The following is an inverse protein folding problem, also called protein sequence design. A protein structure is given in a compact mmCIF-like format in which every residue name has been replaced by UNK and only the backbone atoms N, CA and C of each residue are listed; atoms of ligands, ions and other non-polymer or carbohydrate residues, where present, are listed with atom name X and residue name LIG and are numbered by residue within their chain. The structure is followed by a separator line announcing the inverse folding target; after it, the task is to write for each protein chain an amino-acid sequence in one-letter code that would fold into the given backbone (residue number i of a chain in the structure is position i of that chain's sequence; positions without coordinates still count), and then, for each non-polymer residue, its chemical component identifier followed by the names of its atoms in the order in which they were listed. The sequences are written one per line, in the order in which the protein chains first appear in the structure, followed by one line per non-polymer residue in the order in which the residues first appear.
data_IF_570951108591
#
_entry.id   IF_570951108591
#
_cell.length_a   1.000
_cell.length_b   1.000
_cell.length_c   1.000
_cell.angle_alpha   90.00
_cell.angle_beta   90.00
_cell.angle_gamma   90.00
#
_symmetry.space_group_name_H-M   'P 1'
#
loop_
_entity.id
_entity.type
_entity.pdbx_description
1 polymer ?
#
# COMPACT_ATOMS: atom_id res chain seq x y z
N UNK A 1 -2.83 7.15 15.49
CA UNK A 1 -2.11 7.71 14.94
C UNK A 1 -1.31 8.84 15.79
N UNK A 2 0.19 8.62 15.78
CA UNK A 2 1.30 10.12 16.16
C UNK A 2 0.46 11.62 15.62
N UNK A 3 1.00 12.68 16.52
CA UNK A 3 0.47 13.91 16.15
C UNK A 3 1.75 14.15 14.36
N UNK A 4 1.17 14.80 13.71
CA UNK A 4 2.22 15.17 12.46
C UNK A 4 2.17 14.14 11.16
N UNK A 5 1.11 12.94 11.80
CA UNK A 5 2.10 11.75 10.35
C UNK A 5 0.38 11.77 9.79
N UNK A 6 0.20 11.66 8.24
CA UNK A 6 -0.69 11.23 7.90
C UNK A 6 -1.01 10.23 7.24
N UNK A 7 -0.19 8.98 7.57
CA UNK A 7 -0.21 7.76 7.21
C UNK A 7 1.37 6.93 7.47
N UNK A 8 1.03 5.09 7.52
CA UNK A 8 2.24 4.67 7.46
C UNK A 8 2.35 3.95 6.18
N UNK A 9 3.95 4.23 5.39
CA UNK A 9 3.78 3.70 4.39
C UNK A 9 4.19 2.29 4.46
N UNK A 10 3.98 1.31 4.02
CA UNK A 10 4.30 -0.34 3.48
C UNK A 10 5.46 -0.47 2.53
N UNK A 11 6.31 -0.58 3.45
CA UNK A 11 7.83 -1.57 2.99
C UNK A 11 7.88 -2.66 2.64
N UNK A 12 7.15 -3.86 3.74
CA UNK A 12 7.10 -5.06 3.34
C UNK A 12 6.29 -5.48 3.65
N UNK A 13 5.78 -6.74 3.11
CA UNK A 13 4.77 -7.93 3.75
C UNK A 13 4.79 -9.02 3.68
N UNK A 14 4.71 -9.75 4.99
CA UNK A 14 5.60 -11.09 4.45
C UNK A 14 4.23 -11.58 3.83
N UNK A 15 4.93 -13.20 3.09
CA UNK A 15 4.33 -14.09 2.72
C UNK A 15 3.99 -14.78 3.31
N UNK A 16 4.34 -15.05 5.13
CA UNK A 16 3.62 -16.09 5.60
C UNK A 16 2.05 -15.19 6.59
N UNK A 17 1.39 -16.31 6.77
CA UNK A 17 0.12 -15.75 7.49
C UNK A 17 0.51 -14.60 9.16
N UNK A 18 0.94 -15.07 9.33
CA UNK A 18 1.52 -14.43 10.64
C UNK A 18 2.48 -13.05 10.28
N UNK A 19 3.10 -13.11 9.38
CA UNK A 19 4.24 -12.28 9.38
C UNK A 19 4.20 -11.19 9.38
N UNK A 20 4.73 -10.53 9.79
CA UNK A 20 5.09 -8.63 9.86
C UNK A 20 4.77 -7.88 8.65
N UNK A 21 3.93 -7.18 9.07
CA UNK A 21 3.74 -5.90 7.86
C UNK A 21 5.06 -4.88 8.11
N UNK A 22 5.51 -4.65 8.09
CA UNK A 22 6.45 -3.78 8.03
C UNK A 22 6.64 -2.14 7.18
N UNK A 23 6.42 -0.83 7.91
CA UNK A 23 5.66 0.34 8.20
C UNK A 23 6.65 1.62 8.44
N UNK A 24 6.71 2.13 7.38
CA UNK A 24 7.52 3.86 8.18
C UNK A 24 6.28 4.29 8.16
N UNK A 25 6.33 5.87 9.34
CA UNK A 25 5.54 6.67 9.04
C UNK A 25 5.80 7.23 8.36
N UNK A 26 4.80 7.96 7.70
CA UNK A 26 4.48 9.49 6.98
C UNK A 26 4.19 10.29 7.44
N UNK A 27 5.77 11.62 7.18
CA UNK A 27 5.01 12.93 7.89
C UNK A 27 3.63 13.29 7.35
N UNK A 28 3.19 14.51 7.68
CA UNK A 28 1.84 14.99 7.21
C UNK A 28 2.12 15.86 5.89
N UNK A 29 3.40 16.34 5.45
CA UNK A 29 3.72 17.15 4.48
C UNK A 29 4.64 16.28 3.03
N UNK A 30 4.41 15.12 3.84
CA UNK A 30 5.44 13.68 2.25
C UNK A 30 4.31 14.06 1.21
N UNK A 31 5.77 13.94 0.33
CA UNK A 31 4.88 14.02 -1.34
C UNK A 31 4.17 13.13 -1.51
N UNK A 32 3.88 13.28 -2.85
CA UNK A 32 2.31 11.82 -3.41
C UNK A 32 3.27 10.98 -3.24
N UNK A 33 2.42 9.54 -3.33
CA UNK A 33 2.83 8.14 -3.09
C UNK A 33 3.61 7.40 -4.48
N UNK A 34 4.74 7.46 -4.36
CA UNK A 34 5.67 7.06 -5.89
C UNK A 34 4.50 5.84 -6.29
N UNK A 35 4.51 5.20 -7.32
CA UNK A 35 4.06 3.77 -7.78
C UNK A 35 4.31 2.98 -7.53
N UNK A 36 2.99 2.08 -7.03
CA UNK A 36 3.20 0.62 -6.31
C UNK A 36 3.66 0.59 -4.68
N UNK A 37 3.59 2.05 -4.48
CA UNK A 37 3.62 2.08 -2.35
C UNK A 37 2.24 2.02 -2.11
N UNK A 38 1.71 1.92 -1.08
CA UNK A 38 0.64 1.62 -0.49
C UNK A 38 0.89 2.72 0.83
N UNK A 39 0.20 3.35 1.35
CA UNK A 39 -0.15 4.04 2.38
C UNK A 39 -1.31 3.52 3.13
N UNK A 40 -0.87 3.24 4.41
CA UNK A 40 -2.02 3.01 5.13
C UNK A 40 -2.52 4.39 6.12
N UNK A 41 -3.98 4.38 6.94
CA UNK A 41 -4.43 5.51 7.67
C UNK A 41 -5.06 4.78 8.10
N UNK A 42 -4.85 5.25 9.54
CA UNK A 42 -5.93 4.57 10.24
C UNK A 42 -6.68 5.57 11.81
N UNK A 43 -7.76 5.39 12.01
CA UNK A 43 -8.46 6.57 13.17
C UNK A 43 -9.32 5.65 13.90
N UNK A 44 -9.28 5.71 15.36
CA UNK A 44 -10.30 5.08 15.96
C UNK A 44 -12.01 5.15 15.80
N UNK A 45 -12.20 3.78 15.30
CA UNK A 45 -13.55 3.41 14.88
C UNK A 45 -14.86 4.64 15.62
N UNK A 46 -15.81 4.60 15.22
CA UNK A 46 -17.01 5.56 16.78
C UNK A 46 -17.38 4.78 17.69
N UNK A 47 -17.34 3.01 17.82
CA UNK A 47 -17.70 2.62 18.31
C UNK A 47 -16.83 1.62 18.94
N UNK A 48 -16.01 0.61 18.22
CA UNK A 48 -14.81 0.13 19.02
C UNK A 48 -14.04 -0.33 17.52
N UNK A 49 -12.47 -0.31 18.01
CA UNK A 49 -11.68 -0.73 17.14
C UNK A 49 -11.01 0.19 15.92
N UNK A 50 -10.98 0.25 14.71
CA UNK A 50 -10.21 0.57 13.84
C UNK A 50 -11.03 1.16 12.58
N UNK A 51 -10.88 2.19 11.95
CA UNK A 51 -11.63 2.82 10.44
C UNK A 51 -10.33 2.77 9.99
N UNK A 52 -10.13 1.53 8.92
CA UNK A 52 -8.40 1.84 8.20
C UNK A 52 -8.71 2.05 6.46
N UNK A 53 -7.95 2.81 6.03
CA UNK A 53 -8.47 2.96 4.95
C UNK A 53 -6.67 2.69 4.11
N UNK A 54 -6.86 1.85 2.84
CA UNK A 54 -5.58 2.44 1.97
C UNK A 54 -5.36 2.70 0.83
N UNK A 55 -4.18 3.51 0.36
CA UNK A 55 -4.05 4.06 -0.85
C UNK A 55 -2.65 3.37 -1.64
N UNK A 56 -3.01 3.51 -2.60
CA UNK A 56 -2.09 3.03 -3.83
C UNK A 56 -1.79 4.38 -4.61
N UNK A 57 -0.38 4.16 -4.62
CA UNK A 57 0.67 5.26 -6.00
C UNK A 57 0.33 4.39 -7.06
N UNK A 58 -0.30 5.30 -8.01
CA UNK A 58 0.15 4.80 -9.79
C UNK A 58 0.53 6.33 -10.39
N UNK A 59 1.17 6.38 -11.62
CA UNK A 59 1.92 6.75 -12.36
C UNK A 59 1.69 8.04 -11.88
N UNK A 60 -0.13 8.62 -12.02
CA UNK A 60 0.23 10.50 -11.86
C UNK A 60 -1.37 10.24 -10.76
N UNK A 61 -0.90 9.41 -10.06
CA UNK A 61 -2.52 9.82 -9.04
C UNK A 61 -2.20 8.70 -8.37
N UNK A 62 -2.86 9.09 -6.44
CA UNK A 62 -2.83 8.28 -5.71
C UNK A 62 -4.34 7.50 -5.50
N UNK A 63 -4.51 6.59 -5.50
CA UNK A 63 -6.41 6.10 -5.63
C UNK A 63 -6.30 5.48 -3.78
N UNK A 64 -7.61 5.53 -4.02
CA UNK A 64 -8.27 4.58 -2.86
C UNK A 64 -8.35 3.16 -3.45
N UNK A 65 -7.33 2.34 -2.36
CA UNK A 65 -7.28 1.15 -2.52
C UNK A 65 -8.70 0.17 -2.16
N UNK A 66 -8.38 0.40 -0.36
CA UNK A 66 -9.75 -0.39 0.08
C UNK A 66 -9.83 0.31 1.18
N UNK A 67 -10.76 0.38 1.93
CA UNK A 67 -11.51 0.69 3.47
C UNK A 67 -12.03 -0.58 4.03
N UNK A 68 -11.94 -0.81 5.23
CA UNK A 68 -11.66 -1.82 6.47
C UNK A 68 -12.46 -1.16 7.91
N UNK A 69 -13.77 -0.83 7.76
CA UNK A 69 -14.65 0.00 9.21
C UNK A 69 -14.55 -0.56 10.06
N UNK A 70 -14.76 -0.42 11.70
CA UNK A 70 -14.41 -0.90 12.80
C UNK A 70 -13.72 -2.31 12.91
N UNK A 71 -12.79 -2.62 12.41
CA UNK A 71 -12.00 -3.41 12.02
C UNK A 71 -11.46 -3.51 13.73
N UNK A 72 -10.89 -5.09 14.69
CA UNK A 72 -10.48 -5.28 15.67
C UNK A 72 -8.82 -4.76 16.10
N UNK A 73 -8.38 -4.38 16.76
CA UNK A 73 -6.88 -4.27 16.79
C UNK A 73 -6.12 -5.16 16.65
N UNK A 74 -6.44 -6.15 16.09
CA UNK A 74 -5.20 -6.63 15.48
C UNK A 74 -5.29 -6.66 13.84
N UNK A 75 -6.24 -5.96 13.27
CA UNK A 75 -6.51 -5.58 11.81
C UNK A 75 -4.99 -6.13 11.12
N UNK A 76 -4.00 -5.51 11.17
CA UNK A 76 -2.88 -5.83 10.83
C UNK A 76 -2.62 -7.28 10.23
N UNK A 77 -3.57 -8.06 10.42
CA UNK A 77 -3.80 -9.45 9.98
C UNK A 77 -4.57 -9.79 9.02
N UNK A 78 -5.88 -8.87 9.22
CA UNK A 78 -6.65 -8.77 8.50
C UNK A 78 -6.69 -7.89 6.84
N UNK A 79 -5.89 -7.26 6.75
CA UNK A 79 -5.33 -6.22 5.67
C UNK A 79 -4.49 -6.97 5.22
N UNK A 80 -3.53 -7.38 5.53
CA UNK A 80 -2.46 -8.16 5.22
C UNK A 80 -2.80 -8.84 3.54
N UNK A 81 -3.88 -9.99 3.70
CA UNK A 81 -3.49 -10.66 2.06
C UNK A 81 -4.36 -9.40 0.99
N UNK A 82 -4.46 -8.46 1.03
CA UNK A 82 -5.32 -7.40 0.13
C UNK A 82 -3.85 -6.86 0.07
N UNK A 83 -3.10 -6.23 1.13
CA UNK A 83 -2.17 -5.58 0.39
C UNK A 83 -0.88 -6.46 -0.14
N UNK A 84 -0.90 -7.66 0.42
CA UNK A 84 0.38 -8.79 -0.41
C UNK A 84 0.23 -8.56 -1.62
N UNK A 85 -0.99 -9.41 -2.29
CA UNK A 85 -1.72 -9.69 -3.51
C UNK A 85 -1.16 -7.94 -3.98
N UNK A 86 -2.16 -7.05 -4.09
CA UNK A 86 -1.97 -5.98 -4.76
C UNK A 86 -0.46 -5.66 -4.98
N UNK A 87 0.60 -5.71 -4.13
CA UNK A 87 1.89 -5.30 -4.06
C UNK A 87 2.46 -6.23 -5.22
N UNK A 88 2.22 -7.39 -5.18
CA UNK A 88 1.97 -8.63 -5.96
C UNK A 88 2.31 -8.13 -7.69
N UNK A 89 0.81 -8.08 -7.27
CA UNK A 89 -0.25 -7.15 -9.02
C UNK A 89 0.76 -6.09 -9.29
N UNK A 90 1.29 -4.73 -8.57
CA UNK A 90 2.39 -4.09 -9.27
C UNK A 90 3.76 -4.49 -8.94
N UNK A 91 3.99 -5.24 -8.63
CA UNK A 91 5.74 -6.28 -8.97
C UNK A 91 5.45 -6.54 -10.59
N UNK A 92 4.33 -7.21 -10.69
CA UNK A 92 3.84 -8.02 -11.78
C UNK A 92 3.99 -7.37 -13.27
N UNK A 93 3.27 -6.25 -12.92
CA UNK A 93 3.08 -5.31 -13.85
C UNK A 93 4.16 -4.35 -14.43
N UNK A 94 5.03 -4.02 -13.38
CA UNK A 94 6.32 -3.39 -13.37
C UNK A 94 7.25 -4.14 -14.44
N UNK A 95 7.48 -5.54 -14.13
CA UNK A 95 8.02 -6.54 -14.81
C UNK A 95 7.68 -6.23 -16.16
N UNK A 96 6.01 -6.67 -16.72
CA UNK A 96 5.51 -6.53 -17.89
C UNK A 96 5.76 -5.31 -18.82
N UNK A 97 5.51 -3.98 -17.66
CA UNK A 97 6.07 -3.04 -18.49
C UNK A 97 7.42 -2.89 -18.84
N UNK A 98 8.35 -3.10 -18.13
CA UNK A 98 9.97 -3.27 -18.20
C UNK A 98 10.19 -4.24 -19.93
N UNK A 99 9.59 -5.33 -19.66
CA UNK A 99 9.97 -6.03 -20.43
C UNK A 99 9.41 -5.68 -22.32
N UNK A 100 7.86 -4.88 -21.91
CA UNK A 100 7.49 -4.45 -23.14
C UNK A 100 8.23 -3.23 -23.75
N UNK A 101 8.54 -2.27 -22.66
CA UNK A 101 10.08 -1.27 -22.91
C UNK A 101 11.33 -1.69 -23.73
N UNK A 102 11.66 -2.66 -23.23
CA UNK A 102 12.79 -3.48 -23.79
C UNK A 102 12.34 -4.06 -25.28
N UNK A 103 10.81 -4.52 -25.26
CA UNK A 103 10.95 -5.31 -26.83
C UNK A 103 10.56 -4.24 -28.15
N UNK A 104 10.16 -3.34 -27.55
CA UNK A 104 10.20 -1.83 -28.34
C UNK A 104 11.72 -1.22 -28.51
N UNK A 105 12.45 -1.32 -27.74
CA UNK A 105 13.69 -0.53 -27.99
C UNK A 105 14.51 -1.66 -28.97
N UNK A 106 14.39 -3.13 -28.88
CA UNK A 106 14.89 -3.89 -30.20
C UNK A 106 13.89 -3.87 -31.22
N UNK A 107 12.84 -3.41 -31.55
CA UNK A 107 12.13 -3.59 -32.58
C UNK A 107 12.59 -2.49 -33.91
N UNK A 108 13.06 -1.39 -33.01
CA UNK A 108 13.21 -0.15 -33.36
C UNK A 108 15.29 0.07 -33.79
N UNK A 109 15.86 -1.26 -33.90
CA UNK A 109 17.14 -1.48 -34.35
C UNK A 109 16.89 -1.88 -35.49
#
# INVERSE_FOLDING_TARGET
MPSGVRGALVHRVSALPNGPLDVSWLPADAPRLPLGRIRLHWEPASLVGWDVTAHLGLANAEVHLASWPAVPDDWPHMIRPTIHEVRGLCAALAVATAALDLSNRLAEV
#
